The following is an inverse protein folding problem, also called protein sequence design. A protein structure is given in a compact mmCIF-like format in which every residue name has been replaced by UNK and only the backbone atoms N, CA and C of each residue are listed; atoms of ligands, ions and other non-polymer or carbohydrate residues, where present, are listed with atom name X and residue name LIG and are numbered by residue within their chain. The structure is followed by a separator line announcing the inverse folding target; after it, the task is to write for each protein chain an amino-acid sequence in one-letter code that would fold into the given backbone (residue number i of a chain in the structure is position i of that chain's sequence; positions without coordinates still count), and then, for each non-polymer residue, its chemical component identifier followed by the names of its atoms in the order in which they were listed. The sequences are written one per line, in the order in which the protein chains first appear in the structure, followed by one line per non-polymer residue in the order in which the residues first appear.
data_IF_907680056121
#
_entry.id   IF_907680056121
#
_cell.length_a   1.000
_cell.length_b   1.000
_cell.length_c   1.000
_cell.angle_alpha   90.00
_cell.angle_beta   90.00
_cell.angle_gamma   90.00
#
_symmetry.space_group_name_H-M   'P 1'
#
loop_
_entity.id
_entity.type
_entity.pdbx_description
1 polymer ?
#
# COMPACT_ATOMS: atom_id res chain seq x y z
N UNK A 1 -4.03 -30.46 6.49
CA UNK A 1 -3.43 -29.44 5.99
C UNK A 1 -2.16 -28.85 5.78
N UNK A 2 -1.46 -28.82 4.86
CA UNK A 2 0.07 -28.46 4.89
C UNK A 2 0.04 -26.88 4.93
N UNK A 3 0.99 -25.97 5.88
CA UNK A 3 0.99 -24.99 6.00
C UNK A 3 1.31 -24.46 4.41
N UNK A 4 1.11 -23.37 3.67
CA UNK A 4 1.54 -22.67 2.94
C UNK A 4 2.95 -21.99 3.19
N UNK A 5 3.86 -22.36 3.33
CA UNK A 5 5.23 -21.60 3.78
C UNK A 5 5.33 -20.50 2.83
N UNK A 6 4.95 -20.47 1.62
CA UNK A 6 5.11 -19.26 1.22
C UNK A 6 4.32 -17.48 1.26
N UNK A 7 3.32 -18.15 1.70
CA UNK A 7 2.11 -17.57 2.29
C UNK A 7 2.18 -17.10 3.84
N UNK A 8 3.24 -17.90 4.03
CA UNK A 8 3.80 -17.23 5.85
C UNK A 8 4.65 -16.42 5.81
N UNK A 9 5.22 -16.72 4.65
CA UNK A 9 6.75 -16.05 4.42
C UNK A 9 6.71 -14.39 4.31
N UNK A 10 5.29 -14.68 3.18
CA UNK A 10 4.43 -13.49 2.47
C UNK A 10 4.17 -12.38 3.83
N UNK A 11 3.38 -12.76 4.57
CA UNK A 11 2.60 -12.28 5.96
C UNK A 11 3.59 -12.03 6.94
N UNK A 12 4.90 -12.74 6.44
CA UNK A 12 5.53 -11.87 7.96
C UNK A 12 6.46 -10.96 7.27
N UNK A 13 6.78 -10.76 6.27
CA UNK A 13 7.13 -9.48 5.39
C UNK A 13 6.45 -8.19 5.20
N UNK A 14 5.35 -8.47 4.71
CA UNK A 14 3.95 -7.24 5.49
C UNK A 14 4.12 -6.89 6.63
N UNK A 15 4.16 -7.50 7.90
CA UNK A 15 4.02 -6.94 9.11
C UNK A 15 5.59 -6.52 9.16
N UNK A 16 6.51 -6.89 8.67
CA UNK A 16 7.87 -6.25 9.27
C UNK A 16 8.14 -4.83 8.30
N UNK A 17 7.43 -4.73 7.24
CA UNK A 17 7.34 -3.84 6.58
C UNK A 17 6.35 -2.88 6.98
N UNK A 18 5.34 -2.75 8.00
CA UNK A 18 4.39 -2.44 8.69
C UNK A 18 5.20 -1.80 9.79
N UNK A 19 6.25 -2.48 10.91
CA UNK A 19 6.56 -2.45 11.65
C UNK A 19 8.12 -1.19 11.37
N UNK A 20 8.52 -1.29 10.09
CA UNK A 20 9.54 -0.40 9.78
C UNK A 20 9.18 0.76 9.47
N UNK A 21 7.95 0.87 8.85
CA UNK A 21 7.10 2.30 8.16
C UNK A 21 7.31 3.16 9.81
N UNK A 22 6.63 2.10 10.68
CA UNK A 22 6.09 3.18 11.34
C UNK A 22 7.10 3.35 12.70
N UNK A 23 8.63 2.80 12.78
CA UNK A 23 9.71 2.82 13.58
C UNK A 23 10.85 3.70 13.05
N UNK A 24 10.34 4.58 11.62
CA UNK A 24 10.65 5.55 10.68
C UNK A 24 9.38 7.00 10.71
N UNK A 25 8.89 6.57 11.68
CA UNK A 25 7.67 7.93 12.03
C UNK A 25 6.77 8.10 10.72
N UNK A 26 6.98 6.96 9.26
CA UNK A 26 6.37 7.62 8.33
C UNK A 26 4.53 7.06 8.21
N UNK A 27 4.03 6.44 9.55
CA UNK A 27 2.80 6.47 9.75
C UNK A 27 2.52 6.75 11.20
N UNK A 28 1.07 6.74 11.40
CA UNK A 28 0.76 5.82 12.87
C UNK A 28 0.84 4.68 13.08
N UNK A 29 0.35 4.49 14.68
CA UNK A 29 0.14 3.36 14.79
C UNK A 29 -0.83 2.47 14.32
N UNK A 30 -2.23 3.01 14.02
CA UNK A 30 -3.36 2.35 13.14
C UNK A 30 -3.41 3.10 11.90
N UNK A 31 -3.06 3.54 11.28
CA UNK A 31 -2.60 4.34 9.83
C UNK A 31 -2.10 3.51 9.02
N UNK A 32 -1.89 3.80 7.97
CA UNK A 32 -1.56 2.61 6.89
C UNK A 32 -1.70 1.57 6.63
N UNK A 33 -1.18 1.26 5.52
CA UNK A 33 -1.46 -0.20 5.35
C UNK A 33 -0.75 -0.55 4.75
N UNK A 34 -0.63 -1.74 4.16
CA UNK A 34 0.11 -2.92 3.09
C UNK A 34 -0.91 -4.14 2.30
N UNK A 35 -0.63 -4.05 1.43
CA UNK A 35 -0.88 -5.58 0.94
C UNK A 35 -0.03 -6.07 -0.39
N UNK A 36 -0.18 -7.82 -0.08
CA UNK A 36 0.74 -8.40 -1.09
C UNK A 36 0.10 -9.78 -1.59
N UNK A 37 0.42 -9.99 -2.85
CA UNK A 37 0.11 -11.10 -3.21
C UNK A 37 1.53 -11.83 -3.53
N UNK A 38 1.17 -13.03 -4.16
CA UNK A 38 1.89 -13.93 -5.03
C UNK A 38 1.94 -13.74 -6.55
N UNK A 39 2.32 -13.60 -7.43
CA UNK A 39 3.03 -12.95 -8.69
C UNK A 39 1.85 -13.97 -9.40
N UNK A 40 1.05 -13.17 -10.02
CA UNK A 40 -0.19 -14.06 -11.31
C UNK A 40 -1.46 -14.35 -10.09
N UNK A 41 -1.44 -14.46 -8.69
CA UNK A 41 -2.73 -14.44 -8.25
C UNK A 41 -3.65 -13.63 -8.22
N UNK A 42 -5.07 -13.48 -7.92
CA UNK A 42 -6.33 -12.66 -7.80
C UNK A 42 -6.36 -12.61 -6.48
N UNK A 43 -5.67 -12.94 -5.61
CA UNK A 43 -6.01 -13.02 -3.90
C UNK A 43 -5.26 -12.30 -3.61
N UNK A 44 -5.23 -11.61 -2.27
CA UNK A 44 -4.34 -10.59 -1.75
C UNK A 44 -4.56 -10.61 -0.51
N UNK A 45 -3.19 -10.85 0.61
CA UNK A 45 -3.32 -10.66 1.87
C UNK A 45 -3.07 -8.99 2.12
N UNK A 46 -3.68 -8.94 3.06
CA UNK A 46 -3.68 -7.32 3.23
C UNK A 46 -4.24 -6.94 4.92
N UNK A 47 -3.50 -5.86 5.80
CA UNK A 47 -3.58 -5.68 6.50
C UNK A 47 -5.14 -5.76 7.24
N UNK A 48 -5.02 -5.73 8.64
CA UNK A 48 -6.51 -5.60 8.78
C UNK A 48 -7.15 -3.89 9.60
N UNK A 49 -8.10 -3.86 9.53
CA UNK A 49 -8.97 -2.61 9.75
C UNK A 49 -8.86 -2.01 11.43
N UNK A 50 -8.51 -0.62 11.98
CA UNK A 50 -8.63 -0.74 13.51
C UNK A 50 -7.28 -1.37 14.10
N UNK A 51 -6.39 -2.35 13.88
CA UNK A 51 -5.71 -2.60 14.47
C UNK A 51 -4.72 -2.19 14.20
N UNK A 52 -3.21 -2.10 15.42
CA UNK A 52 -2.11 -1.67 15.80
C UNK A 52 -1.25 -2.22 14.96
N UNK A 53 -0.19 -1.35 13.85
CA UNK A 53 0.32 -1.98 12.64
C UNK A 53 1.43 -2.82 13.22
N UNK A 54 1.78 -2.64 14.24
CA UNK A 54 3.17 -3.12 14.87
C UNK A 54 3.48 -4.05 15.24
N UNK A 55 2.00 -4.23 16.16
CA UNK A 55 1.99 -6.08 17.16
C UNK A 55 1.02 -6.76 16.30
N UNK A 56 0.71 -6.72 14.53
CA UNK A 56 0.17 -7.74 14.19
C UNK A 56 0.53 -8.71 14.20
N UNK A 57 -0.06 -10.16 13.76
CA UNK A 57 0.61 -11.66 13.70
C UNK A 57 0.08 -11.61 12.37
N UNK A 58 0.71 -13.29 11.62
CA UNK A 58 0.21 -13.31 10.40
C UNK A 58 -1.07 -13.45 10.28
N UNK A 59 -1.72 -14.64 11.65
CA UNK A 59 -3.12 -14.96 11.71
C UNK A 59 -4.32 -13.44 11.75
N UNK A 60 -3.66 -12.49 12.12
CA UNK A 60 -4.49 -11.15 11.85
C UNK A 60 -4.81 -10.93 10.32
N UNK A 61 -3.83 -10.87 9.06
CA UNK A 61 -4.14 -10.56 7.65
C UNK A 61 -5.01 -11.16 7.12
N UNK A 62 -5.15 -10.83 6.39
CA UNK A 62 -7.22 -10.90 5.68
C UNK A 62 -6.28 -11.63 4.21
N UNK A 63 -6.97 -12.35 3.85
CA UNK A 63 -6.78 -12.71 2.03
C UNK A 63 -8.71 -12.47 1.87
N UNK A 64 -7.91 -11.86 0.42
CA UNK A 64 -9.62 -11.36 -0.35
C UNK A 64 -9.20 -11.21 -1.67
N UNK A 65 -10.49 -11.41 -2.75
CA UNK A 65 -10.28 -11.58 -3.86
C UNK A 65 -10.29 -10.48 -4.35
N UNK A 66 -9.99 -9.97 -6.00
CA UNK A 66 -10.01 -8.14 -6.34
C UNK A 66 -11.33 -7.97 -6.01
N UNK A 67 -12.49 -8.31 -5.85
CA UNK A 67 -13.56 -7.86 -5.25
C UNK A 67 -13.78 -7.31 -4.23
N UNK A 68 -13.23 -7.80 -3.41
CA UNK A 68 -12.91 -7.49 -1.87
C UNK A 68 -13.58 -8.46 -1.10
N UNK A 69 -14.38 -9.69 -1.83
CA UNK A 69 -14.94 -10.44 -1.11
C UNK A 69 -13.73 -11.55 -0.33
N UNK A 70 -13.89 -11.60 1.43
CA UNK A 70 -13.07 -12.17 2.49
C UNK A 70 -12.98 -13.99 2.04
N UNK A 71 -12.06 -13.93 1.80
CA UNK A 71 -11.85 -15.47 1.47
C UNK A 71 -10.67 -16.68 2.51
N UNK A 72 -10.09 -15.31 3.76
CA UNK A 72 -9.42 -16.39 4.77
C UNK A 72 -9.47 -14.66 5.68
N UNK A 73 -9.20 -15.04 7.49
CA UNK A 73 -9.49 -14.07 8.28
C UNK A 73 -10.70 -13.85 9.00
N UNK A 74 -10.24 -13.57 10.07
CA UNK A 74 -11.42 -13.34 11.49
C UNK A 74 -11.90 -11.59 11.85
N UNK A 75 -10.45 -10.91 10.92
CA UNK A 75 -10.64 -9.52 11.03
C UNK A 75 -11.59 -8.96 9.72
N UNK A 76 -11.82 -7.20 9.61
CA UNK A 76 -12.41 -6.56 8.63
C UNK A 76 -10.70 -6.13 7.64
N UNK A 77 -10.40 -6.22 6.61
CA UNK A 77 -9.73 -5.51 5.97
C UNK A 77 -9.57 -4.05 5.79
N UNK A 78 -8.78 -3.31 5.50
CA UNK A 78 -8.17 -1.90 5.95
C UNK A 78 -9.73 -1.52 4.74
N UNK A 79 -10.11 -0.11 5.08
CA UNK A 79 -11.23 0.03 4.35
C UNK A 79 -11.18 0.49 3.03
N UNK A 80 -9.86 0.69 2.67
CA UNK A 80 -8.68 1.29 1.85
C UNK A 80 -8.44 -0.15 0.80
N UNK A 81 -9.21 -0.78 0.84
CA UNK A 81 -9.36 -2.55 -0.25
C UNK A 81 -9.21 -1.69 -1.67
N UNK A 82 -10.17 -0.98 -2.02
CA UNK A 82 -10.55 -0.66 -3.17
C UNK A 82 -9.30 0.26 -3.67
N UNK A 83 -9.03 0.95 -3.77
CA UNK A 83 -7.28 1.39 -4.15
C UNK A 83 -6.11 -0.26 -4.47
N UNK A 84 -6.24 -1.07 -3.35
CA UNK A 84 -5.35 -1.46 -4.23
C UNK A 84 -5.73 -2.72 -4.58
N UNK A 85 -7.09 -3.14 -4.60
CA UNK A 85 -7.36 -3.91 -5.84
C UNK A 85 -7.72 -3.67 -6.79
N UNK A 86 -7.76 -1.88 -7.21
CA UNK A 86 -8.11 -1.41 -8.39
C UNK A 86 -6.35 -1.39 -9.25
N UNK A 87 -5.36 -0.85 -8.03
CA UNK A 87 -4.39 -1.38 -8.40
C UNK A 87 -3.85 -2.79 -9.19
N UNK A 88 -4.03 -3.52 -8.32
CA UNK A 88 -3.91 -5.16 -8.80
C UNK A 88 -4.16 -5.50 -10.43
N UNK A 89 -6.00 -4.83 -10.34
CA UNK A 89 -6.18 -5.32 -11.63
C UNK A 89 -5.89 -4.64 -12.94
N UNK A 90 -5.10 -3.33 -12.58
CA UNK A 90 -4.34 -2.81 -13.95
C UNK A 90 -3.66 -2.95 -13.75
N UNK A 91 -2.28 -3.67 -13.09
CA UNK A 91 -0.90 -3.36 -13.00
C UNK A 91 -0.68 -5.00 -12.70
N UNK A 92 -0.37 -5.57 -13.39
CA UNK A 92 0.26 -7.41 -13.15
C UNK A 92 1.68 -7.10 -12.65
N UNK A 93 2.35 -7.02 -13.24
CA UNK A 93 3.67 -6.21 -13.03
C UNK A 93 3.93 -5.75 -11.22
N UNK A 94 2.83 -5.44 -10.43
CA UNK A 94 2.70 -5.43 -9.07
C UNK A 94 2.22 -6.49 -8.25
N UNK A 95 2.97 -6.76 -7.25
CA UNK A 95 2.61 -7.19 -6.07
C UNK A 95 2.84 -6.99 -4.85
N UNK A 96 3.58 -5.73 -4.74
CA UNK A 96 2.86 -5.14 -3.38
C UNK A 96 2.43 -4.10 -3.39
N UNK A 97 1.79 -3.38 -2.36
CA UNK A 97 1.06 -2.00 -2.00
C UNK A 97 1.19 -1.56 -0.52
N UNK A 98 2.20 -0.45 -0.52
CA UNK A 98 1.73 0.34 0.80
C UNK A 98 1.39 1.51 0.64
N UNK A 99 0.69 1.58 1.55
CA UNK A 99 0.52 3.25 2.07
C UNK A 99 0.58 3.76 3.61
N UNK A 100 1.33 5.32 3.25
CA UNK A 100 1.91 5.56 4.50
C UNK A 100 1.01 6.92 4.62
N UNK A 101 1.65 7.57 5.54
CA UNK A 101 1.41 8.81 6.08
C UNK A 101 2.25 10.00 6.59
N UNK A 102 3.30 9.76 5.21
CA UNK A 102 4.85 10.70 5.08
C UNK A 102 4.82 12.11 5.82
N UNK A 103 5.18 12.15 6.91
CA UNK A 103 4.85 13.73 7.50
C UNK A 103 5.49 14.72 6.44
N UNK A 104 6.58 14.68 5.94
CA UNK A 104 7.22 15.34 4.96
C UNK A 104 6.73 15.54 3.90
N UNK A 105 6.50 14.52 2.85
CA UNK A 105 5.61 14.27 1.98
C UNK A 105 4.46 15.02 2.08
N UNK A 106 3.41 15.01 2.71
CA UNK A 106 2.34 15.47 3.24
C UNK A 106 2.47 17.13 3.58
N UNK A 107 3.15 17.51 4.20
CA UNK A 107 3.85 19.03 4.41
C UNK A 107 4.20 19.74 2.96
N UNK A 108 5.06 18.97 1.69
CA UNK A 108 5.62 19.39 0.71
C UNK A 108 4.20 19.51 -0.02
N UNK A 109 3.49 18.68 -0.15
CA UNK A 109 1.99 18.66 -0.91
C UNK A 109 1.07 19.60 -0.73
N UNK A 110 0.69 20.08 1.02
CA UNK A 110 -0.25 20.61 1.14
C UNK A 110 0.63 22.20 1.04
N UNK A 111 1.72 22.25 1.13
CA UNK A 111 2.56 23.23 0.86
C UNK A 111 2.57 24.01 -1.26
N UNK A 112 2.27 23.34 -1.47
CA UNK A 112 1.96 23.19 -3.14
C UNK A 112 3.23 23.07 -3.26
N UNK A 113 4.49 22.76 -3.22
CA UNK A 113 5.72 22.51 -3.91
C UNK A 113 5.67 21.26 -3.96
N UNK A 114 5.86 21.36 -5.77
CA UNK A 114 6.60 20.87 -6.54
C UNK A 114 7.42 19.86 -6.10
N UNK A 115 6.96 18.51 -6.04
CA UNK A 115 7.96 17.70 -5.32
C UNK A 115 9.14 16.82 -6.71
N UNK A 116 10.70 17.29 -6.50
CA UNK A 116 11.61 16.84 -7.61
C UNK A 116 12.51 15.71 -7.11
N UNK A 117 12.98 15.15 -7.76
CA UNK A 117 13.58 13.73 -7.32
C UNK A 117 15.13 14.56 -7.34
N UNK A 118 15.66 14.37 -5.80
CA UNK A 118 16.93 14.98 -5.31
C UNK A 118 18.10 14.09 -5.42
N UNK A 119 17.72 12.92 -5.94
CA UNK A 119 18.70 11.19 -5.74
C UNK A 119 18.09 11.20 -7.22
N UNK A 120 19.62 10.42 -7.40
CA UNK A 120 19.65 9.37 -9.41
C UNK A 120 18.63 8.88 -9.32
N UNK A 121 18.60 7.95 -8.10
CA UNK A 121 17.72 6.58 -7.54
C UNK A 121 16.19 7.06 -7.61
N UNK A 122 16.00 8.35 -6.94
CA UNK A 122 14.64 8.89 -6.97
C UNK A 122 14.37 8.85 -8.39
N UNK A 123 15.01 10.07 -9.43
CA UNK A 123 15.23 10.08 -10.67
C UNK A 123 14.60 8.98 -11.23
N UNK A 124 15.39 8.17 -11.06
CA UNK A 124 14.84 6.85 -12.02
C UNK A 124 14.02 5.80 -11.82
N UNK A 125 13.24 6.07 -10.39
CA UNK A 125 12.25 4.53 -10.21
C UNK A 125 11.03 5.55 -10.27
N UNK A 126 11.44 7.10 -9.30
CA UNK A 126 9.86 7.72 -9.31
C UNK A 126 9.65 8.74 -10.55
N UNK A 127 10.53 9.14 -10.90
CA UNK A 127 10.47 9.79 -12.27
C UNK A 127 9.62 11.30 -12.28
N UNK A 128 8.03 10.56 -12.03
CA UNK A 128 7.67 11.59 -12.04
C UNK A 128 5.93 10.92 -10.54
N UNK A 129 5.46 11.61 -9.65
CA UNK A 129 4.75 11.40 -8.85
C UNK A 129 3.47 12.26 -8.50
N UNK A 130 2.45 11.43 -9.24
CA UNK A 130 1.15 12.45 -9.50
C UNK A 130 0.26 12.81 -8.11
N UNK A 131 0.09 13.68 -7.71
CA UNK A 131 -0.49 14.16 -6.67
C UNK A 131 -2.07 14.13 -7.01
N UNK A 132 -3.18 13.42 -7.02
CA UNK A 132 -4.30 13.65 -6.51
C UNK A 132 -4.70 14.51 -5.74
N UNK A 133 -6.22 15.27 -5.58
CA UNK A 133 -7.18 15.94 -5.07
C UNK A 133 -7.77 14.90 -4.20
N UNK A 134 -8.68 15.40 -3.16
CA UNK A 134 -8.74 14.86 -1.96
C UNK A 134 -10.06 13.84 -2.34
N UNK A 135 -10.35 12.93 -1.86
CA UNK A 135 -11.59 12.33 -2.12
C UNK A 135 -11.54 10.98 -0.66
N UNK A 136 -12.57 10.90 -0.77
CA UNK A 136 -12.79 9.73 0.84
C UNK A 136 -12.13 8.84 1.33
N UNK A 137 -11.42 8.39 2.05
CA UNK A 137 -11.19 6.87 2.17
C UNK A 137 -11.86 6.24 2.25
N UNK A 138 -11.15 4.93 1.43
CA UNK A 138 -12.09 3.58 1.79
C UNK A 138 -13.23 3.74 0.51
N UNK A 139 -13.27 4.78 -0.38
CA UNK A 139 -14.31 4.93 -1.33
C UNK A 139 -13.88 4.19 -2.40
N UNK A 140 -14.37 3.24 -3.32
CA UNK A 140 -14.84 3.80 -4.95
C UNK A 140 -14.03 4.34 -5.78
N UNK A 141 -14.35 5.50 -5.70
CA UNK A 141 -14.28 6.52 -5.90
C UNK A 141 -13.01 6.67 -6.37
N UNK A 142 -12.50 6.90 -5.12
CA UNK A 142 -10.36 7.38 -4.46
C UNK A 142 -10.32 5.69 -5.06
N UNK A 143 -9.81 4.75 -5.22
CA UNK A 143 -9.80 3.30 -5.51
C UNK A 143 -9.82 3.35 -7.13
N UNK A 144 -10.91 3.97 -7.95
CA UNK A 144 -10.78 4.40 -9.58
C UNK A 144 -9.72 5.21 -9.74
N UNK A 145 -9.63 6.48 -8.77
CA UNK A 145 -9.11 7.70 -9.61
C UNK A 145 -6.95 7.03 -9.71
N UNK A 146 -6.88 6.30 -7.89
CA UNK A 146 -5.61 5.81 -7.54
C UNK A 146 -5.29 5.01 -8.60
N UNK A 147 -6.46 3.69 -8.98
CA UNK A 147 -5.79 3.05 -10.31
C UNK A 147 -5.19 3.56 -11.40
N UNK A 148 -6.28 4.47 -11.64
CA UNK A 148 -6.23 5.00 -13.27
C UNK A 148 -4.55 5.79 -13.29
N UNK A 149 -3.89 6.94 -12.20
CA UNK A 149 -3.09 7.57 -11.73
C UNK A 149 -1.76 7.16 -11.91
N UNK A 150 -2.15 5.85 -10.85
CA UNK A 150 -0.53 4.70 -10.99
C UNK A 150 -0.36 3.63 -11.90
N UNK A 151 -0.71 4.41 -12.94
CA UNK A 151 -0.07 3.51 -14.08
C UNK A 151 1.04 4.09 -14.93
N UNK A 152 1.80 3.19 -15.14
CA UNK A 152 3.26 3.34 -15.41
C UNK A 152 4.11 3.88 -14.31
N UNK A 153 3.55 4.30 -12.85
CA UNK A 153 4.29 5.43 -11.82
C UNK A 153 4.68 3.93 -10.64
N UNK A 154 5.25 4.21 -9.75
CA UNK A 154 5.44 3.59 -8.42
C UNK A 154 4.91 3.98 -7.13
N UNK A 155 4.84 5.66 -7.24
CA UNK A 155 4.32 6.25 -6.01
C UNK A 155 3.16 7.00 -6.37
N UNK A 156 1.84 7.52 -6.02
CA UNK A 156 0.71 8.70 -6.03
C UNK A 156 0.47 8.92 -5.02
N UNK A 157 0.33 10.51 -4.61
CA UNK A 157 0.15 11.04 -3.49
C UNK A 157 -1.22 11.67 -3.13
N UNK A 158 -1.72 11.56 -2.49
CA UNK A 158 -3.13 11.51 -2.08
C UNK A 158 -3.44 12.65 -1.34
N UNK A 159 -3.66 13.93 -1.64
CA UNK A 159 -4.02 15.46 -0.84
C UNK A 159 -4.56 15.44 0.16
N UNK A 160 -4.21 16.12 1.32
CA UNK A 160 -4.73 15.92 2.48
C UNK A 160 -4.62 14.37 3.64
N UNK A 161 -4.48 12.75 2.72
CA UNK A 161 -4.25 11.54 2.69
C UNK A 161 -3.22 11.37 3.12
N UNK A 162 -1.96 10.82 2.07
CA UNK A 162 -1.06 10.28 2.56
C UNK A 162 -0.61 9.55 0.94
N UNK A 163 0.49 8.75 1.16
CA UNK A 163 1.24 8.31 0.32
C UNK A 163 0.78 6.66 -0.45
N UNK A 164 0.96 6.76 -1.37
CA UNK A 164 0.74 4.88 -1.90
C UNK A 164 2.15 4.92 -2.80
N UNK A 165 2.79 3.47 -2.88
CA UNK A 165 3.79 3.09 -3.56
C UNK A 165 3.47 1.28 -3.35
N UNK A 166 4.03 1.35 -4.70
CA UNK A 166 3.98 -0.30 -5.45
C UNK A 166 4.85 -0.98 -6.34
N UNK A 167 5.10 -2.41 -6.43
CA UNK A 167 6.42 -2.88 -6.19
C UNK A 167 5.89 -3.92 -6.66
N UNK A 168 7.05 -4.66 -7.53
CA UNK A 168 7.49 -6.16 -7.60
C UNK A 168 6.97 -6.74 -6.36
N UNK A 169 7.46 -6.41 -5.37
CA UNK A 169 8.13 -7.18 -3.63
C UNK A 169 7.51 -6.08 -2.65
N UNK A 170 7.40 -6.36 -2.15
CA UNK A 170 6.87 -5.38 -0.73
C UNK A 170 8.49 -4.70 -0.27
N UNK A 171 10.08 -4.96 -0.62
CA UNK A 171 11.22 -4.26 -0.68
C UNK A 171 10.99 -3.34 -1.35
N UNK A 172 10.59 -3.48 -2.94
CA UNK A 172 10.56 -2.88 -3.99
C UNK A 172 9.27 -1.27 -3.32
N UNK A 173 7.96 -1.78 -2.78
CA UNK A 173 7.14 -1.17 -2.59
C UNK A 173 7.98 -0.27 -1.27
N UNK A 174 8.31 -0.90 -0.38
CA UNK A 174 9.42 0.17 0.80
C UNK A 174 10.08 1.12 0.91
N UNK A 175 11.19 0.76 -0.99
CA UNK A 175 12.02 1.70 -1.03
C UNK A 175 11.76 2.98 -1.76
N UNK A 176 10.27 2.77 -1.80
CA UNK A 176 9.86 4.40 -2.46
C UNK A 176 8.89 5.22 -1.60
N UNK A 177 8.49 4.89 -0.30
CA UNK A 177 8.25 5.72 0.76
C UNK A 177 8.78 6.74 1.10
#
# INVERSE_FOLDING_TARGET
MGINLDEEILKKQIIDCMKSLHSRGLMTGVGGNASARQMGEEKVWITPSGLYKPDLNPSDLIKIDLEGKIIEGIFKPSIEWYFHTAIYKKRTDVNAILHTHSPFTMGLALANVKLRPITLEAATILADVPILPFKYPGTEELGNQVGDAILGKRAVILQNHGVITVGFDLIEALSTV
#
